data_IF_923612040392
#
_entry.id   IF_923612040392
#
_cell.length_a   1.000
_cell.length_b   1.000
_cell.length_c   1.000
_cell.angle_alpha   90.00
_cell.angle_beta   90.00
_cell.angle_gamma   90.00
#
_symmetry.space_group_name_H-M   'P 1'
#
loop_
_entity.id
_entity.type
_entity.pdbx_description
1 polymer ?
#
# COMPACT_ATOMS: atom_id res chain seq x y z
N UNK A 1 -37.80 18.35 65.86
CA UNK A 1 -38.43 18.23 64.61
C UNK A 1 -37.81 19.57 63.46
N UNK A 2 -37.31 18.67 62.44
CA UNK A 2 -36.65 18.98 61.53
C UNK A 2 -37.19 18.40 60.09
N UNK A 3 -37.72 19.41 59.40
CA UNK A 3 -38.15 17.98 58.28
C UNK A 3 -37.25 18.01 57.55
N UNK A 4 -37.12 17.01 56.65
CA UNK A 4 -36.38 16.48 55.38
C UNK A 4 -36.79 17.30 54.19
N UNK A 5 -35.37 17.33 53.47
CA UNK A 5 -36.12 17.63 52.11
C UNK A 5 -35.79 16.89 51.26
N UNK A 6 -35.76 16.57 50.32
CA UNK A 6 -35.56 15.57 49.30
C UNK A 6 -35.39 16.04 48.18
N UNK A 7 -34.06 15.89 47.67
CA UNK A 7 -33.18 16.43 46.64
C UNK A 7 -33.97 15.82 45.64
N UNK A 8 -34.46 16.28 44.71
CA UNK A 8 -35.09 16.01 42.86
C UNK A 8 -33.49 15.91 42.76
N UNK A 9 -33.83 14.53 41.73
CA UNK A 9 -33.03 13.37 40.51
C UNK A 9 -33.58 14.26 39.47
N UNK A 10 -32.32 15.42 38.81
CA UNK A 10 -32.74 15.57 37.62
C UNK A 10 -31.85 14.53 36.61
N UNK A 11 -32.08 13.46 36.33
CA UNK A 11 -32.32 13.11 35.09
C UNK A 11 -31.71 13.54 33.66
N UNK A 12 -30.11 13.68 33.46
CA UNK A 12 -29.60 14.00 32.24
C UNK A 12 -29.57 13.69 31.03
N UNK A 13 -30.97 12.86 30.11
CA UNK A 13 -31.36 12.41 29.56
C UNK A 13 -30.07 13.48 28.10
N UNK A 14 -28.43 12.71 28.29
CA UNK A 14 -28.00 13.31 27.33
C UNK A 14 -27.75 12.11 26.40
N UNK A 15 -28.27 12.10 25.24
CA UNK A 15 -28.12 11.18 24.33
C UNK A 15 -26.94 11.68 23.65
N UNK A 16 -25.58 11.03 23.76
CA UNK A 16 -24.34 10.78 23.74
C UNK A 16 -24.65 10.03 22.22
N UNK A 17 -24.37 10.87 21.09
CA UNK A 17 -24.49 11.40 19.39
C UNK A 17 -23.55 9.86 19.26
N UNK A 18 -22.39 9.97 19.78
CA UNK A 18 -21.50 8.84 19.58
C UNK A 18 -22.09 7.48 19.83
N UNK A 19 -22.78 6.82 20.48
CA UNK A 19 -23.46 5.66 20.68
C UNK A 19 -24.32 4.90 19.72
N UNK A 20 -25.14 5.93 18.43
CA UNK A 20 -25.78 5.28 17.72
C UNK A 20 -25.04 5.17 16.67
N UNK A 21 -23.96 5.53 16.44
CA UNK A 21 -22.86 5.14 15.32
C UNK A 21 -22.33 3.41 15.02
N UNK A 22 -22.22 3.23 16.19
CA UNK A 22 -21.73 1.94 16.40
C UNK A 22 -22.92 0.34 16.38
N UNK A 23 -24.23 0.94 16.00
CA UNK A 23 -25.19 -0.21 15.81
C UNK A 23 -26.01 -0.22 14.21
N UNK A 24 -25.40 -0.05 13.71
CA UNK A 24 -25.35 0.50 12.31
C UNK A 24 -25.18 -1.10 11.47
N UNK A 25 -26.05 -1.61 11.02
CA UNK A 25 -24.97 -3.08 10.22
C UNK A 25 -24.41 -2.54 9.16
N UNK A 26 -23.01 -2.60 9.80
CA UNK A 26 -21.80 -2.21 7.93
C UNK A 26 -22.87 -2.83 6.70
N UNK A 27 -23.54 -1.73 6.39
CA UNK A 27 -23.77 -1.65 5.02
C UNK A 27 -22.07 -1.64 4.29
N UNK A 28 -22.25 -3.00 3.66
CA UNK A 28 -21.26 -3.71 2.87
C UNK A 28 -21.46 -2.23 1.78
N UNK A 29 -20.46 -1.01 2.15
CA UNK A 29 -20.42 -0.01 1.33
C UNK A 29 -19.71 -0.82 0.22
N UNK A 30 -20.22 -1.56 -0.94
CA UNK A 30 -19.82 -2.23 -2.31
C UNK A 30 -19.92 -0.62 -2.81
N UNK A 31 -18.28 0.37 -2.75
CA UNK A 31 -18.32 1.33 -3.45
C UNK A 31 -18.12 1.06 -4.62
N UNK A 32 -19.57 1.19 -5.65
CA UNK A 32 -19.34 0.85 -7.20
C UNK A 32 -18.13 1.57 -7.86
N UNK A 33 -17.26 2.31 -7.26
CA UNK A 33 -16.15 3.09 -7.95
C UNK A 33 -14.88 2.00 -7.47
N UNK A 34 -14.69 1.08 -6.63
CA UNK A 34 -13.89 0.31 -6.19
C UNK A 34 -13.27 -0.51 -7.47
N UNK A 35 -13.84 -0.88 -8.48
CA UNK A 35 -13.22 -1.57 -9.97
C UNK A 35 -12.60 -1.07 -10.57
N UNK A 36 -12.64 0.60 -10.47
CA UNK A 36 -12.51 1.51 -12.05
C UNK A 36 -11.75 3.05 -11.48
N UNK A 37 -11.48 2.70 -9.63
CA UNK A 37 -10.20 3.87 -9.22
C UNK A 37 -9.09 3.64 -10.56
N UNK A 38 -9.01 4.46 -11.44
CA UNK A 38 -8.20 4.82 -12.36
C UNK A 38 -6.83 5.95 -11.39
N UNK A 39 -5.04 5.60 -11.59
CA UNK A 39 -4.09 6.19 -11.32
C UNK A 39 -3.10 6.34 -12.20
N UNK A 40 -2.71 7.99 -12.37
CA UNK A 40 -2.17 8.35 -13.21
C UNK A 40 -0.42 7.80 -13.58
N UNK A 41 0.15 6.56 -12.48
CA UNK A 41 0.56 5.33 -12.69
C UNK A 41 0.93 4.35 -12.10
N UNK A 42 1.39 3.25 -12.82
CA UNK A 42 1.15 1.87 -11.95
C UNK A 42 -0.20 1.33 -11.91
N UNK A 43 -1.27 1.44 -11.99
CA UNK A 43 -2.43 1.13 -12.79
C UNK A 43 -2.22 -0.75 -12.22
N UNK A 44 -1.80 -1.88 -12.86
CA UNK A 44 -1.54 -2.94 -12.56
C UNK A 44 -1.59 -2.83 -11.50
N UNK A 45 -0.19 -2.45 -10.86
CA UNK A 45 0.32 -2.60 -9.31
C UNK A 45 -1.35 -2.16 -8.22
N UNK A 46 -1.34 -1.56 -8.66
CA UNK A 46 -2.27 -0.74 -7.81
C UNK A 46 -3.98 -1.98 -7.57
N UNK A 47 -4.17 -2.37 -8.54
CA UNK A 47 -4.99 -3.68 -8.50
C UNK A 47 -4.50 -4.34 -7.67
N UNK A 48 -3.52 -4.94 -8.15
CA UNK A 48 -2.45 -6.48 -7.62
C UNK A 48 -2.56 -6.14 -6.14
N UNK A 49 -2.55 -5.06 -5.70
CA UNK A 49 -2.41 -4.63 -4.18
C UNK A 49 -3.64 -4.21 -2.98
N UNK A 50 -4.30 -4.24 -4.16
CA UNK A 50 -6.06 -3.68 -3.31
C UNK A 50 -6.54 -5.07 -2.76
N UNK A 51 -7.12 -5.53 -1.40
CA UNK A 51 -8.06 -6.09 -1.05
C UNK A 51 -9.14 -5.01 -0.21
N UNK A 52 -10.13 -5.21 -0.80
CA UNK A 52 -11.41 -4.68 -0.57
C UNK A 52 -12.41 -5.41 0.08
N UNK A 53 -12.14 -6.47 0.00
CA UNK A 53 -12.94 -7.45 0.76
C UNK A 53 -12.96 -7.43 2.01
N UNK A 54 -13.58 -6.84 3.30
CA UNK A 54 -13.66 -6.72 4.72
C UNK A 54 -12.92 -8.31 5.23
N UNK A 55 -11.60 -8.07 6.23
CA UNK A 55 -10.93 -9.04 6.69
C UNK A 55 -9.73 -8.76 6.81
N UNK A 56 -9.03 -9.60 7.58
CA UNK A 56 -7.32 -9.20 8.06
C UNK A 56 -6.62 -8.56 7.14
N UNK A 57 -6.79 -9.00 5.99
CA UNK A 57 -5.85 -7.95 4.73
C UNK A 57 -6.71 -6.86 4.45
N UNK A 58 -7.71 -6.42 4.54
CA UNK A 58 -8.81 -5.07 4.37
C UNK A 58 -7.62 -4.08 4.26
N UNK A 59 -7.41 -3.53 2.61
CA UNK A 59 -6.42 -2.53 2.56
C UNK A 59 -6.89 -0.43 2.95
N UNK A 60 -8.19 -1.02 3.28
CA UNK A 60 -8.51 0.83 3.96
C UNK A 60 -8.85 0.59 5.12
N UNK A 61 -7.69 0.05 5.99
CA UNK A 61 -7.69 -0.06 7.22
C UNK A 61 -6.42 -0.32 7.53
N UNK A 62 -5.63 -0.55 8.86
CA UNK A 62 -4.37 -1.15 9.63
C UNK A 62 -4.58 -2.60 9.05
N UNK A 63 -3.40 -2.87 8.85
CA UNK A 63 -3.87 -4.10 8.45
C UNK A 63 -2.05 -4.94 8.29
N UNK A 64 -1.57 -5.94 8.81
CA UNK A 64 -0.20 -6.06 8.85
C UNK A 64 -0.19 -7.62 7.45
N UNK A 65 0.99 -7.32 7.07
CA UNK A 65 1.26 -7.86 5.49
C UNK A 65 1.59 -9.50 6.15
N UNK A 66 2.77 -9.34 7.08
CA UNK A 66 3.08 -10.49 7.77
C UNK A 66 4.74 -10.52 7.91
N UNK A 67 5.50 -11.25 8.17
CA UNK A 67 7.41 -11.33 8.15
C UNK A 67 7.26 -10.16 8.96
N UNK A 68 8.79 -9.30 8.35
CA UNK A 68 9.15 -7.95 9.05
C UNK A 68 8.06 -6.93 8.31
N UNK A 69 6.97 -7.06 7.81
CA UNK A 69 6.09 -5.61 7.86
C UNK A 69 5.85 -5.12 8.89
N UNK A 70 5.88 -3.95 8.72
CA UNK A 70 5.10 -2.74 9.75
C UNK A 70 3.65 -2.82 9.37
N UNK A 71 3.25 -1.63 10.23
CA UNK A 71 1.45 -1.05 10.52
C UNK A 71 1.45 -0.67 8.91
N UNK A 72 0.41 -1.38 7.60
CA UNK A 72 0.29 -1.35 6.66
C UNK A 72 -0.91 -0.04 6.67
N UNK A 73 -1.71 0.41 5.43
CA UNK A 73 -2.65 0.83 5.07
C UNK A 73 -2.24 1.12 3.53
N UNK A 74 -3.60 1.19 3.00
CA UNK A 74 -4.21 1.93 2.04
C UNK A 74 -3.41 0.38 1.01
N UNK A 75 -2.76 1.02 -0.31
CA UNK A 75 -1.93 -0.01 -1.07
C UNK A 75 -0.26 0.19 -0.92
N UNK A 76 0.11 -0.33 0.30
CA UNK A 76 1.85 -0.53 -0.17
C UNK A 76 1.83 0.42 1.30
N UNK A 77 1.41 0.98 1.55
CA UNK A 77 2.23 2.26 2.75
C UNK A 77 2.22 1.49 3.98
N UNK A 78 3.34 1.13 3.85
CA UNK A 78 3.74 0.48 5.39
C UNK A 78 4.45 2.21 6.01
N UNK A 79 4.56 1.49 7.52
CA UNK A 79 4.35 2.55 8.38
C UNK A 79 5.76 2.37 9.12
N UNK A 80 6.78 1.13 8.81
CA UNK A 80 7.73 0.60 9.89
C UNK A 80 9.01 1.52 9.40
N UNK A 81 9.38 2.29 8.59
CA UNK A 81 10.29 3.36 8.18
C UNK A 81 9.51 4.94 8.39
N UNK A 82 8.51 5.24 8.85
CA UNK A 82 8.13 6.43 8.92
C UNK A 82 7.86 6.68 10.08
N UNK A 83 8.13 7.88 10.45
CA UNK A 83 7.85 9.02 11.78
C UNK A 83 6.21 9.30 12.05
N UNK A 84 5.84 9.47 13.59
CA UNK A 84 4.60 9.86 13.37
C UNK A 84 3.98 10.68 12.77
N UNK A 85 4.74 12.21 12.74
CA UNK A 85 4.42 13.73 11.82
C UNK A 85 4.98 13.07 10.65
N UNK A 86 5.79 11.94 9.78
CA UNK A 86 5.57 11.93 8.74
C UNK A 86 3.99 11.48 7.86
N UNK A 87 3.81 10.31 8.92
CA UNK A 87 2.61 9.61 8.52
C UNK A 87 1.23 10.54 8.53
N UNK A 88 1.56 11.04 9.69
CA UNK A 88 0.41 12.19 9.55
C UNK A 88 0.36 13.50 8.40
N UNK A 89 1.27 14.10 8.19
CA UNK A 89 1.36 14.60 6.91
C UNK A 89 1.33 14.21 5.52
N UNK A 90 1.42 12.93 5.28
CA UNK A 90 1.28 12.02 3.86
C UNK A 90 -0.24 11.52 3.79
N UNK A 91 -0.81 11.41 5.35
CA UNK A 91 -2.59 11.41 5.25
C UNK A 91 -2.82 12.41 4.75
N UNK A 92 -2.82 13.92 5.97
CA UNK A 92 -3.56 15.09 5.63
C UNK A 92 -3.42 15.47 4.45
N UNK A 93 -2.13 15.08 3.89
CA UNK A 93 -2.08 15.63 2.51
C UNK A 93 -2.83 15.11 1.33
N UNK A 94 -2.68 13.89 1.71
CA UNK A 94 -4.03 13.04 0.99
C UNK A 94 -5.59 12.90 0.87
N UNK A 95 -6.07 14.02 2.21
CA UNK A 95 -7.17 14.39 2.09
C UNK A 95 -7.83 13.88 3.50
N UNK A 96 -7.17 12.51 4.19
CA UNK A 96 -7.66 12.47 5.40
C UNK A 96 -8.07 13.59 6.55
N UNK A 97 -9.09 13.72 7.40
CA UNK A 97 -8.78 14.51 8.61
C UNK A 97 -8.20 14.21 9.39
N UNK A 98 -7.67 15.17 10.00
CA UNK A 98 -6.97 15.49 11.39
C UNK A 98 -6.77 14.23 12.04
N UNK A 99 -7.84 14.25 12.99
CA UNK A 99 -8.41 13.27 13.79
C UNK A 99 -8.49 11.81 13.78
N UNK A 100 -8.29 11.40 12.55
CA UNK A 100 -7.82 9.99 11.86
C UNK A 100 -6.18 9.60 11.23
N UNK A 101 -5.95 10.85 10.94
CA UNK A 101 -4.54 10.95 10.42
C UNK A 101 -3.77 10.57 11.71
N UNK A 102 -4.27 11.28 12.45
CA UNK A 102 -3.44 11.40 14.08
C UNK A 102 -3.40 9.49 14.82
N UNK A 103 -4.81 9.12 14.28
CA UNK A 103 -4.94 8.23 14.94
C UNK A 103 -3.92 7.07 14.14
N UNK A 104 -4.11 7.02 12.90
CA UNK A 104 -3.30 6.25 11.97
C UNK A 104 -2.08 6.44 12.25
N UNK A 105 -1.35 7.69 12.95
CA UNK A 105 -0.03 7.66 12.79
C UNK A 105 0.70 6.78 14.31
N UNK A 106 -0.13 6.89 15.58
CA UNK A 106 0.01 5.71 16.25
C UNK A 106 0.61 4.52 15.94
N UNK A 107 0.71 3.69 14.69
CA UNK A 107 1.34 2.52 14.00
C UNK A 107 2.91 2.73 13.37
N UNK A 108 3.35 4.27 13.88
CA UNK A 108 5.13 4.62 13.61
C UNK A 108 6.07 3.37 13.85
N UNK A 109 6.69 3.34 13.13
CA UNK A 109 8.18 2.51 14.01
C UNK A 109 7.41 1.23 14.12
N UNK A 110 6.99 0.55 14.32
CA UNK A 110 6.23 -0.62 14.77
C UNK A 110 6.80 -1.91 13.19
N UNK A 111 6.84 -3.13 13.28
CA UNK A 111 7.37 -3.79 12.77
C UNK A 111 7.25 -5.00 13.28
N UNK A 112 7.04 -6.05 12.19
CA UNK A 112 7.22 -7.89 12.71
C UNK A 112 5.96 -7.71 13.94
N UNK A 113 6.40 -8.55 14.79
CA UNK A 113 5.52 -9.02 16.14
C UNK A 113 4.84 -7.85 16.89
N UNK A 114 5.32 -6.81 16.45
CA UNK A 114 4.78 -4.92 17.44
C UNK A 114 4.03 -5.01 16.07
N UNK A 115 3.73 -4.91 15.01
CA UNK A 115 2.97 -4.36 13.82
C UNK A 115 1.89 -5.31 13.98
N UNK A 116 2.31 -6.52 14.09
CA UNK A 116 1.24 -7.85 14.48
C UNK A 116 0.23 -7.28 15.41
N UNK A 117 0.87 -7.09 16.67
CA UNK A 117 -0.07 -7.01 18.48
C UNK A 117 -0.58 -5.58 18.27
N UNK A 118 -0.37 -4.94 17.87
CA UNK A 118 -0.94 -3.68 17.41
C UNK A 118 -2.20 -3.72 16.41
N UNK A 119 -1.91 -4.54 15.32
CA UNK A 119 -3.31 -4.58 14.39
C UNK A 119 -4.32 -5.55 14.76
N UNK A 120 -4.08 -6.58 15.49
CA UNK A 120 -4.84 -7.63 16.30
C UNK A 120 -5.63 -6.61 17.77
N UNK A 121 -5.41 -6.14 18.12
CA UNK A 121 -5.94 -5.49 19.77
C UNK A 121 -6.43 -3.69 18.93
N UNK A 122 -5.85 -3.30 17.96
CA UNK A 122 -6.28 -2.16 17.59
C UNK A 122 -6.97 -1.66 16.57
N UNK A 123 -7.24 -2.76 15.19
CA UNK A 123 -7.81 -2.94 13.94
C UNK A 123 -9.19 -2.56 14.43
N UNK A 124 -10.39 -2.70 14.76
CA UNK A 124 -11.40 -2.22 15.69
C UNK A 124 -11.87 -1.00 15.82
N UNK A 125 -10.72 -0.18 16.22
CA UNK A 125 -10.81 1.14 16.45
C UNK A 125 -10.22 1.78 15.57
N UNK A 126 -10.27 1.72 14.33
CA UNK A 126 -9.20 2.60 13.29
C UNK A 126 -10.43 2.51 11.82
N UNK A 127 -10.84 3.97 11.64
CA UNK A 127 -11.83 4.55 10.49
C UNK A 127 -11.46 3.45 9.16
N UNK A 128 -12.56 3.44 8.24
CA UNK A 128 -12.21 2.74 6.81
C UNK A 128 -11.40 4.07 5.85
N UNK A 129 -10.12 3.94 5.69
CA UNK A 129 -10.31 5.06 4.89
C UNK A 129 -11.05 5.17 3.49
N UNK A 130 -11.19 6.40 3.29
CA UNK A 130 -12.15 6.42 2.09
C UNK A 130 -11.11 6.34 0.91
N UNK A 131 -11.96 6.07 -0.36
CA UNK A 131 -10.64 5.41 -1.32
C UNK A 131 -10.43 6.36 -2.12
N UNK A 132 -10.91 7.78 -2.20
CA UNK A 132 -10.10 8.54 -3.07
C UNK A 132 -8.84 9.17 -1.89
N UNK A 133 -8.88 8.80 -0.78
CA UNK A 133 -7.98 8.68 0.31
C UNK A 133 -6.66 7.88 -0.32
N UNK A 134 -6.74 6.62 0.16
CA UNK A 134 -6.61 5.44 -0.70
C UNK A 134 -5.25 5.73 -2.25
N UNK A 135 -6.22 6.20 -3.03
CA UNK A 135 -5.97 6.94 -4.44
C UNK A 135 -4.55 7.60 -4.25
N UNK A 136 -4.91 8.85 -3.46
CA UNK A 136 -4.23 9.99 -3.44
C UNK A 136 -2.53 9.68 -2.55
N UNK A 137 -2.84 8.74 -1.56
CA UNK A 137 -1.99 8.11 -0.99
C UNK A 137 -0.58 7.54 -1.64
N UNK A 138 -1.51 6.27 -2.72
CA UNK A 138 -1.02 5.92 -3.44
C UNK A 138 0.08 6.24 -4.75
N UNK A 139 -0.90 7.37 -5.05
CA UNK A 139 -0.16 8.52 -6.61
C UNK A 139 0.92 9.41 -5.56
N UNK A 140 0.62 10.27 -4.33
CA UNK A 140 1.39 11.28 -4.07
C UNK A 140 2.74 10.87 -3.04
N UNK A 141 2.59 9.71 -2.39
CA UNK A 141 3.58 9.24 -1.41
C UNK A 141 4.05 7.55 -2.03
N UNK A 142 2.82 6.77 -2.45
CA UNK A 142 3.86 5.85 -2.04
C UNK A 142 4.69 4.97 -3.57
N UNK A 143 4.03 5.75 -4.76
CA UNK A 143 4.27 5.47 -6.21
C UNK A 143 5.60 6.42 -6.52
N UNK A 144 5.59 7.52 -5.82
CA UNK A 144 6.67 8.35 -5.97
C UNK A 144 8.08 7.48 -5.27
N UNK A 145 7.56 7.25 -3.93
CA UNK A 145 8.64 6.64 -3.17
C UNK A 145 9.27 5.46 -3.78
N UNK A 146 8.76 4.92 -4.28
CA UNK A 146 9.35 3.95 -5.27
C UNK A 146 10.05 3.86 -6.47
N UNK A 147 9.79 5.06 -7.33
CA UNK A 147 9.99 5.76 -8.17
C UNK A 147 11.63 6.10 -7.83
N UNK A 148 11.35 6.55 -6.63
CA UNK A 148 12.65 7.12 -6.52
C UNK A 148 13.64 6.40 -5.78
N UNK A 149 13.41 4.79 -5.07
CA UNK A 149 14.00 3.77 -5.02
C UNK A 149 14.60 3.02 -6.00
N UNK A 150 13.78 2.98 -7.20
CA UNK A 150 14.27 2.35 -8.53
C UNK A 150 15.35 3.15 -8.78
N UNK A 151 14.86 4.60 -9.41
CA UNK A 151 16.14 5.36 -10.09
C UNK A 151 17.56 5.11 -8.84
N UNK A 152 17.66 5.15 -7.89
CA UNK A 152 18.49 4.89 -7.13
C UNK A 152 19.72 3.90 -7.53
N UNK A 153 18.58 2.75 -7.28
CA UNK A 153 19.31 1.04 -7.89
C UNK A 153 19.70 1.24 -9.21
N UNK A 154 18.52 1.53 -9.96
CA UNK A 154 19.86 1.81 -11.14
C UNK A 154 20.86 2.72 -11.59
N UNK A 155 21.20 3.74 -10.38
CA UNK A 155 22.16 4.48 -10.67
C UNK A 155 23.37 3.93 -9.35
N UNK A 156 23.14 2.82 -8.89
CA UNK A 156 24.21 2.45 -7.91
C UNK A 156 25.68 1.99 -8.71
N UNK A 157 25.97 2.55 -8.03
CA UNK A 157 27.53 2.08 -8.96
C UNK A 157 27.80 0.86 -8.83
N UNK A 158 27.38 -0.23 -7.98
CA UNK A 158 28.13 -1.47 -8.28
C UNK A 158 27.08 -2.23 -9.39
N UNK A 159 25.76 -1.43 -9.69
CA UNK A 159 24.93 -1.74 -10.79
C UNK A 159 25.23 -1.23 -12.02
N UNK A 160 25.62 0.16 -12.04
CA UNK A 160 26.05 0.31 -13.68
C UNK A 160 27.16 -0.22 -14.08
N UNK A 161 28.55 -0.61 -12.60
CA UNK A 161 29.80 -1.18 -13.21
C UNK A 161 29.42 -2.20 -13.91
N UNK A 162 28.56 -3.11 -13.21
CA UNK A 162 28.21 -4.40 -13.50
C UNK A 162 27.62 -4.36 -15.04
N UNK A 163 26.57 -3.91 -14.72
CA UNK A 163 25.35 -4.25 -16.37
C UNK A 163 25.25 -2.98 -17.32
N UNK A 164 26.19 -1.92 -16.65
CA UNK A 164 25.73 -0.43 -17.85
C UNK A 164 24.72 0.52 -16.48
N UNK A 165 24.84 1.76 -16.89
CA UNK A 165 23.94 2.89 -16.62
C UNK A 165 22.46 2.79 -17.36
N UNK A 166 21.45 2.98 -16.43
CA UNK A 166 19.87 3.22 -16.91
C UNK A 166 19.66 4.42 -16.35
N UNK A 167 19.29 5.46 -17.08
CA UNK A 167 18.36 6.30 -16.45
C UNK A 167 16.56 6.04 -16.47
N UNK A 168 16.00 6.02 -15.57
CA UNK A 168 14.04 5.84 -15.58
C UNK A 168 13.72 6.87 -16.14
N UNK A 169 13.84 7.63 -16.43
CA UNK A 169 13.22 8.96 -17.60
C UNK A 169 13.85 8.52 -19.07
N UNK A 170 14.47 7.83 -19.38
CA UNK A 170 15.05 7.18 -20.48
C UNK A 170 14.04 6.03 -20.71
N UNK A 171 13.72 5.02 -19.95
CA UNK A 171 12.68 3.97 -19.75
C UNK A 171 11.43 4.68 -20.52
N UNK A 172 11.02 3.81 -21.58
CA UNK A 172 9.47 3.94 -22.27
C UNK A 172 8.95 3.10 -20.75
N UNK A 173 7.25 4.07 -20.97
CA UNK A 173 6.43 3.66 -20.42
C UNK A 173 6.15 2.20 -20.02
N UNK A 174 5.78 1.49 -20.95
CA UNK A 174 5.40 -0.43 -20.44
C UNK A 174 6.65 -0.05 -19.43
N UNK A 175 8.02 -0.42 -19.54
CA UNK A 175 9.48 -0.97 -18.94
C UNK A 175 8.91 -0.31 -17.81
N UNK A 176 8.59 1.06 -17.46
CA UNK A 176 8.72 1.38 -16.80
C UNK A 176 7.38 1.18 -15.57
N UNK A 177 6.10 0.61 -16.02
CA UNK A 177 5.60 0.04 -15.54
C UNK A 177 5.45 -1.49 -14.55
N UNK A 178 6.41 -2.17 -15.72
CA UNK A 178 6.69 -3.73 -15.62
C UNK A 178 8.01 -3.88 -14.38
N UNK A 179 9.00 -2.41 -14.50
CA UNK A 179 9.71 -2.70 -13.30
C UNK A 179 9.28 -1.61 -12.10
N UNK A 180 8.15 -1.26 -12.08
CA UNK A 180 7.35 -0.15 -10.63
C UNK A 180 6.77 -1.88 -10.41
N UNK A 181 5.95 -2.92 -10.72
CA UNK A 181 5.53 -3.41 -10.69
C UNK A 181 6.37 -4.61 -9.86
N UNK A 182 7.93 -5.51 -10.47
CA UNK A 182 8.80 -5.81 -9.65
C UNK A 182 9.24 -5.86 -9.00
N UNK A 183 9.65 -4.44 -8.68
CA UNK A 183 9.98 -3.74 -7.51
C UNK A 183 8.93 -3.80 -6.53
N UNK A 184 7.64 -3.43 -6.48
CA UNK A 184 6.66 -3.08 -5.73
C UNK A 184 6.92 -3.99 -4.99
N UNK A 185 6.83 -5.59 -5.13
CA UNK A 185 6.42 -6.67 -4.81
C UNK A 185 7.84 -7.66 -4.38
N UNK A 186 8.95 -6.33 -4.61
CA UNK A 186 10.52 -7.25 -4.21
C UNK A 186 11.12 -8.13 -5.00
N UNK A 187 10.51 -8.31 -5.95
CA UNK A 187 11.03 -8.84 -7.27
C UNK A 187 11.86 -8.49 -7.93
N UNK A 188 12.29 -7.66 -8.17
CA UNK A 188 13.90 -6.59 -8.81
C UNK A 188 14.48 -6.38 -7.67
N UNK A 189 15.16 -7.54 -7.32
CA UNK A 189 16.42 -7.06 -6.52
C UNK A 189 17.87 -7.98 -6.75
N UNK A 190 18.68 -8.19 -6.60
CA UNK A 190 20.42 -8.70 -6.28
C UNK A 190 19.70 -10.11 -7.73
N UNK A 191 19.07 -10.65 -7.35
CA UNK A 191 19.29 -12.32 -8.05
C UNK A 191 18.12 -12.07 -9.31
N UNK A 192 17.18 -11.37 -9.13
CA UNK A 192 16.35 -11.07 -11.04
C UNK A 192 17.52 -10.57 -11.05
N UNK A 193 17.63 -9.62 -11.06
CA UNK A 193 18.97 -8.53 -11.87
C UNK A 193 20.01 -8.85 -12.51
N UNK A 194 20.14 -10.22 -12.19
CA UNK A 194 21.13 -10.94 -13.07
C UNK A 194 20.72 -11.25 -14.61
N UNK A 195 19.73 -11.46 -14.52
CA UNK A 195 18.91 -11.42 -16.19
C UNK A 195 18.46 -10.49 -17.03
N UNK A 196 17.53 -9.60 -15.68
CA UNK A 196 16.66 -8.65 -16.33
C UNK A 196 17.25 -7.31 -16.58
N UNK A 197 18.54 -7.24 -15.59
CA UNK A 197 19.53 -5.79 -15.93
C UNK A 197 19.76 -5.74 -17.29
N UNK A 198 20.89 -7.14 -17.59
CA UNK A 198 21.54 -6.81 -19.15
C UNK A 198 20.11 -6.61 -20.52
N UNK A 199 19.22 -7.22 -20.32
CA UNK A 199 18.39 -7.16 -21.15
C UNK A 199 17.65 -5.81 -21.29
N UNK A 200 17.44 -4.85 -20.09
CA UNK A 200 17.51 -3.31 -19.83
C UNK A 200 18.13 -2.60 -20.72
N UNK A 201 19.71 -3.21 -20.03
CA UNK A 201 20.41 -2.32 -20.75
C UNK A 201 20.84 -2.51 -22.18
N UNK A 202 20.62 -3.03 -23.12
CA UNK A 202 20.81 -3.54 -24.37
C UNK A 202 19.49 -3.25 -24.74
N UNK A 203 18.73 -2.71 -24.46
CA UNK A 203 17.22 -2.45 -25.10
C UNK A 203 16.26 -3.62 -25.63
N UNK A 204 16.46 -5.19 -25.11
CA UNK A 204 15.96 -5.94 -25.68
C UNK A 204 14.48 -6.01 -25.02
N UNK A 205 13.46 -6.34 -25.78
CA UNK A 205 12.46 -6.01 -25.13
C UNK A 205 11.93 -7.18 -25.82
N UNK A 206 12.28 -8.26 -26.34
CA UNK A 206 11.89 -9.50 -26.90
C UNK A 206 12.75 -10.43 -25.30
N UNK A 207 13.57 -10.22 -25.26
CA UNK A 207 14.09 -10.83 -24.25
C UNK A 207 13.38 -10.54 -22.70
N UNK A 208 13.18 -9.82 -22.77
CA UNK A 208 12.70 -9.11 -21.57
C UNK A 208 11.13 -9.33 -21.48
N UNK A 209 9.94 -9.98 -22.93
CA UNK A 209 8.86 -9.97 -23.04
C UNK A 209 9.10 -11.94 -22.67
N UNK A 210 9.93 -12.21 -23.34
CA UNK A 210 10.30 -14.35 -23.24
C UNK A 210 10.44 -14.45 -21.76
N UNK A 211 10.79 -13.49 -21.10
CA UNK A 211 11.52 -13.48 -19.53
C UNK A 211 10.16 -13.80 -18.39
N UNK A 212 9.61 -12.62 -18.86
CA UNK A 212 7.65 -12.50 -18.54
C UNK A 212 7.23 -13.49 -18.41
N UNK A 213 7.19 -14.08 -19.95
CA UNK A 213 6.57 -15.19 -20.57
C UNK A 213 6.73 -16.69 -19.37
N UNK A 214 7.82 -17.02 -18.81
CA UNK A 214 8.72 -17.83 -18.20
C UNK A 214 8.06 -17.87 -17.12
N UNK A 215 6.89 -18.37 -16.56
CA UNK A 215 6.19 -18.96 -15.78
C UNK A 215 6.91 -19.51 -14.40
N UNK A 216 8.20 -20.82 -15.18
CA UNK A 216 7.92 -21.56 -14.66
C UNK A 216 9.25 -20.56 -13.15
N UNK A 217 10.10 -19.69 -14.03
CA UNK A 217 10.70 -19.03 -13.53
C UNK A 217 10.25 -18.19 -12.18
N UNK A 218 8.96 -17.83 -12.47
CA UNK A 218 8.27 -16.59 -11.45
C UNK A 218 7.54 -17.73 -10.14
N UNK A 219 7.37 -18.67 -10.98
CA UNK A 219 7.07 -19.80 -9.71
C UNK A 219 7.78 -19.59 -8.72
N UNK A 220 8.94 -20.29 -8.96
CA UNK A 220 10.44 -20.41 -8.19
C UNK A 220 10.79 -19.37 -7.38
N UNK A 221 9.84 -17.94 -7.94
CA UNK A 221 10.39 -16.93 -6.88
C UNK A 221 9.67 -16.94 -6.44
N UNK A 222 8.15 -17.63 -5.92
CA UNK A 222 6.82 -17.30 -5.23
C UNK A 222 5.94 -16.48 -5.92
N UNK A 223 5.59 -16.54 -7.15
CA UNK A 223 5.01 -15.22 -7.81
C UNK A 223 3.58 -15.62 -7.75
N UNK A 224 3.09 -15.21 -7.26
CA UNK A 224 1.22 -15.95 -7.74
C UNK A 224 0.83 -15.49 -9.15
N UNK A 225 -0.04 -16.77 -9.07
CA UNK A 225 -0.44 -16.72 -10.94
C UNK A 225 -1.25 -15.60 -11.47
N UNK A 226 -1.96 -14.82 -10.66
CA UNK A 226 -2.86 -13.79 -11.05
C UNK A 226 -1.80 -12.51 -11.35
N UNK A 227 -0.41 -12.35 -10.32
CA UNK A 227 0.70 -11.40 -10.82
C UNK A 227 1.56 -11.60 -12.09
N UNK A 228 1.37 -13.21 -12.31
CA UNK A 228 2.42 -13.76 -13.38
C UNK A 228 1.61 -13.47 -14.65
N UNK A 229 0.56 -13.81 -14.71
CA UNK A 229 -0.43 -13.15 -15.98
C UNK A 229 -0.55 -11.79 -15.83
N UNK A 230 -0.77 -10.63 -14.84
CA UNK A 230 -0.50 -9.32 -15.07
C UNK A 230 0.81 -8.95 -15.53
N UNK A 231 2.34 -9.36 -15.56
CA UNK A 231 3.20 -9.39 -15.80
C UNK A 231 3.04 -9.40 -17.52
N UNK A 232 2.65 -10.94 -17.76
CA UNK A 232 2.39 -10.88 -19.40
C UNK A 232 1.79 -10.32 -20.06
N UNK A 233 0.60 -9.79 -19.82
CA UNK A 233 0.20 -8.76 -19.85
C UNK A 233 0.57 -7.44 -19.94
N UNK A 234 1.29 -7.25 -19.46
CA UNK A 234 2.39 -5.90 -19.06
C UNK A 234 3.27 -6.22 -20.21
N UNK A 235 3.72 -6.64 -19.97
CA UNK A 235 5.01 -7.32 -21.47
C UNK A 235 4.37 -7.67 -22.46
N UNK A 236 3.23 -7.76 -23.05
CA UNK A 236 2.97 -7.57 -24.74
C UNK A 236 3.01 -6.24 -25.06
N UNK A 237 2.92 -5.22 -24.09
CA UNK A 237 3.02 -3.63 -24.55
C UNK A 237 4.49 -3.11 -24.64
N UNK A 238 5.38 -4.36 -24.53
CA UNK A 238 6.76 -3.74 -25.10
C UNK A 238 6.99 -3.88 -26.26
#
# INVERSE_FOLDING_TARGET
MFPSTNPSTNSLNGSNPYLNAVNSPLKLISDPLSPHLKVRFGQPTFNAEGVETLGPLFTRTIHWPGKGSGVTIGRGYDMKERSASKIFRDLVAAGLGNGDAELFSQGALLTGAQADAFVHYRKESFPVMPLAVQKRLFEDVVAPEMISDISRILKKPDVTRIYGGLEWNNLSKPVQELLFDLRYRGDYKGETRRFLQPLLVAGDMEGLRSTMENKNLWRSFGVPEDRIRARIDMAKQL
#
